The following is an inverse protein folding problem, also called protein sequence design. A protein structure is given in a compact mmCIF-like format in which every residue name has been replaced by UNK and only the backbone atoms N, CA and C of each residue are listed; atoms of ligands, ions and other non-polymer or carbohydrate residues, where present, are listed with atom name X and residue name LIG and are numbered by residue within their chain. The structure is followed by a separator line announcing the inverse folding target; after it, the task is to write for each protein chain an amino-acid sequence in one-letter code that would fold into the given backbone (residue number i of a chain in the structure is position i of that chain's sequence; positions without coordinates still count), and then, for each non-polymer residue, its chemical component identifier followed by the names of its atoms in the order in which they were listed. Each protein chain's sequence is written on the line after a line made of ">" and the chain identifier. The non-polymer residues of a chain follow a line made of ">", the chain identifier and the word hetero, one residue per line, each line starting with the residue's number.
data_IF_905854453929
#
_entry.id   IF_905854453929
#
_cell.length_a   1.000
_cell.length_b   1.000
_cell.length_c   1.000
_cell.angle_alpha   90.00
_cell.angle_beta   90.00
_cell.angle_gamma   90.00
#
_symmetry.space_group_name_H-M   'P 1'
#
loop_
_entity.id
_entity.type
_entity.pdbx_description
1 polymer ?
#
# COMPACT_ATOMS: atom_id res chain seq x y z
N UNK A 1 15.64 3.30 10.77
CA UNK A 1 15.30 2.80 8.83
C UNK A 1 14.92 1.80 8.35
N UNK A 2 13.59 1.74 7.60
CA UNK A 2 13.13 0.71 7.43
C UNK A 2 12.91 0.19 5.98
N UNK A 3 13.83 -1.00 5.68
CA UNK A 3 13.67 -1.15 4.28
C UNK A 3 13.02 -2.45 3.90
N UNK A 4 11.86 -2.45 3.11
CA UNK A 4 10.89 -3.92 2.60
C UNK A 4 10.81 -4.31 1.11
N UNK A 5 12.11 -3.77 0.74
CA UNK A 5 12.02 -3.78 -0.88
C UNK A 5 12.50 -5.21 -1.17
N UNK A 6 13.13 -5.76 -0.41
CA UNK A 6 12.93 -7.51 -0.93
C UNK A 6 11.69 -8.19 -0.57
N UNK A 7 11.45 -8.06 0.58
CA UNK A 7 9.88 -8.30 0.95
C UNK A 7 8.61 -8.33 -0.17
N UNK A 8 8.58 -7.02 -0.37
CA UNK A 8 7.67 -6.75 -1.57
C UNK A 8 7.89 -6.83 -2.83
N UNK A 9 9.27 -6.99 -2.97
CA UNK A 9 9.25 -7.47 -4.67
C UNK A 9 9.23 -8.92 -4.28
N UNK A 10 9.15 -10.08 -3.46
CA UNK A 10 8.50 -11.16 -3.57
C UNK A 10 7.50 -11.44 -3.66
N UNK A 11 6.58 -10.20 -2.63
CA UNK A 11 5.38 -10.26 -3.04
C UNK A 11 4.46 -10.26 -4.11
N UNK A 12 4.71 -9.17 -4.67
CA UNK A 12 4.78 -8.96 -5.98
C UNK A 12 4.78 -9.96 -7.07
N UNK A 13 5.49 -10.38 -7.30
CA UNK A 13 6.04 -11.61 -7.98
C UNK A 13 4.69 -12.79 -7.83
N UNK A 14 4.70 -13.39 -6.81
CA UNK A 14 3.41 -13.77 -6.28
C UNK A 14 2.15 -13.55 -6.58
N UNK A 15 1.82 -12.10 -6.60
CA UNK A 15 0.40 -11.87 -7.18
C UNK A 15 0.68 -11.60 -8.50
N UNK A 16 1.70 -12.01 -9.51
CA UNK A 16 1.66 -11.97 -11.00
C UNK A 16 2.39 -11.26 -11.78
N UNK A 17 3.37 -10.39 -11.06
CA UNK A 17 3.84 -9.49 -11.82
C UNK A 17 4.98 -9.74 -12.34
N UNK A 18 5.37 -9.45 -14.02
CA UNK A 18 6.43 -10.68 -14.54
C UNK A 18 7.79 -10.72 -14.35
N UNK A 19 8.81 -11.09 -14.49
CA UNK A 19 9.93 -10.80 -14.41
C UNK A 19 10.25 -9.36 -15.19
N UNK A 20 10.14 -9.58 -16.66
CA UNK A 20 10.80 -8.65 -17.70
C UNK A 20 8.98 -7.94 -18.09
N UNK A 21 9.06 -6.53 -19.27
CA UNK A 21 7.79 -6.63 -20.11
C UNK A 21 6.95 -6.87 -20.60
N UNK A 22 6.20 -7.78 -20.13
CA UNK A 22 5.26 -8.39 -20.87
C UNK A 22 3.54 -8.02 -21.68
N UNK A 23 3.94 -7.56 -22.68
CA UNK A 23 2.26 -7.02 -23.18
C UNK A 23 1.35 -7.57 -23.15
N UNK A 24 1.24 -9.06 -23.00
CA UNK A 24 0.20 -10.06 -22.37
C UNK A 24 -0.35 -9.81 -20.93
N UNK A 25 0.51 -9.59 -20.31
CA UNK A 25 0.27 -9.49 -18.69
C UNK A 25 -0.41 -7.54 -18.62
N UNK A 26 -1.73 -8.05 -17.90
CA UNK A 26 -2.46 -6.73 -18.03
C UNK A 26 -2.12 -6.07 -16.58
N UNK A 27 -1.31 -6.74 -15.85
CA UNK A 27 -0.94 -5.93 -14.04
C UNK A 27 0.15 -5.06 -14.25
N UNK A 28 -0.04 -4.46 -12.87
CA UNK A 28 0.67 -3.26 -12.69
C UNK A 28 0.40 -3.10 -10.96
N UNK A 29 1.48 -2.02 -10.35
CA UNK A 29 0.80 -1.97 -9.16
C UNK A 29 2.22 -0.50 -9.29
N UNK A 30 1.29 0.34 -7.94
CA UNK A 30 2.00 1.86 -7.95
C UNK A 30 3.17 1.73 -6.41
N UNK A 31 3.90 2.53 -6.84
CA UNK A 31 4.83 3.31 -5.62
C UNK A 31 4.73 4.50 -5.92
N UNK A 32 4.35 5.15 -4.67
CA UNK A 32 4.46 6.54 -4.15
C UNK A 32 5.26 7.31 -3.13
N UNK A 33 5.93 8.39 -3.67
CA UNK A 33 6.76 9.11 -2.73
C UNK A 33 6.09 9.98 -2.27
N UNK A 34 5.98 10.01 -0.51
CA UNK A 34 4.79 10.93 -0.08
C UNK A 34 5.81 11.66 0.97
N UNK A 35 5.43 13.03 0.61
CA UNK A 35 6.07 13.72 2.52
C UNK A 35 4.91 13.92 3.00
N UNK A 36 5.05 13.25 4.48
CA UNK A 36 3.98 13.48 5.30
C UNK A 36 4.50 14.48 6.41
N UNK A 37 2.92 15.55 6.29
CA UNK A 37 3.13 16.71 7.31
C UNK A 37 3.97 16.70 8.56
N UNK A 38 3.71 15.34 9.36
CA UNK A 38 4.09 15.34 10.39
C UNK A 38 5.58 14.91 11.06
N UNK A 39 5.99 14.49 9.41
CA UNK A 39 7.71 14.57 9.37
C UNK A 39 8.32 16.02 9.20
N UNK A 40 7.86 16.56 8.98
CA UNK A 40 8.76 18.36 8.52
C UNK A 40 7.53 19.49 9.60
N UNK A 41 8.03 19.34 10.94
CA UNK A 41 7.62 20.81 11.36
C UNK A 41 7.72 21.71 10.96
N UNK A 42 7.06 23.47 10.90
CA UNK A 42 7.20 24.46 10.20
C UNK A 42 6.49 24.31 8.62
N UNK A 43 6.52 22.47 7.98
CA UNK A 43 5.67 22.48 6.13
C UNK A 43 3.94 22.54 7.01
N UNK A 44 3.23 22.49 5.96
CA UNK A 44 1.48 22.51 6.17
C UNK A 44 1.69 21.20 6.42
N UNK A 45 0.70 21.14 7.08
CA UNK A 45 0.39 19.39 7.91
C UNK A 45 -0.05 18.32 6.98
N UNK A 46 -0.95 18.82 5.82
CA UNK A 46 -0.96 18.13 5.04
C UNK A 46 0.07 16.52 3.96
N UNK A 47 -0.08 15.52 4.20
CA UNK A 47 0.36 15.04 3.22
C UNK A 47 0.10 15.15 1.55
N UNK A 48 1.63 15.18 0.79
CA UNK A 48 1.82 15.49 -0.29
C UNK A 48 2.55 14.45 -0.98
N UNK A 49 1.90 13.73 -2.00
CA UNK A 49 2.16 12.72 -3.51
C UNK A 49 3.83 13.61 -3.72
N UNK A 50 4.82 13.78 -3.91
CA UNK A 50 5.92 13.77 -4.59
C UNK A 50 5.87 13.15 -6.25
N UNK A 51 6.26 12.27 -6.12
CA UNK A 51 6.43 11.05 -6.55
C UNK A 51 5.46 9.86 -6.91
N UNK A 52 5.06 9.63 -8.28
CA UNK A 52 4.41 7.95 -8.32
C UNK A 52 4.99 6.95 -9.49
N UNK A 53 5.19 5.86 -9.53
CA UNK A 53 5.94 4.85 -10.33
C UNK A 53 4.65 3.44 -10.26
N UNK A 54 4.30 3.73 -11.71
CA UNK A 54 3.83 2.65 -12.15
C UNK A 54 4.50 1.18 -12.97
N UNK A 55 4.49 0.32 -12.07
CA UNK A 55 5.44 -0.90 -12.34
C UNK A 55 4.35 -2.16 -12.72
N UNK A 56 5.05 -2.57 -13.57
CA UNK A 56 4.50 -3.72 -14.40
C UNK A 56 5.38 -4.41 -14.69
N UNK A 57 6.62 -4.55 -14.32
CA UNK A 57 7.76 -5.99 -14.27
C UNK A 57 8.76 -5.87 -13.34
N UNK A 58 9.49 -6.48 -12.76
CA UNK A 58 10.04 -6.82 -11.78
C UNK A 58 11.67 -6.16 -12.04
N UNK A 59 11.70 -5.96 -13.45
CA UNK A 59 12.92 -5.24 -13.64
C UNK A 59 12.89 -3.92 -13.72
N UNK A 60 12.09 -3.05 -13.99
CA UNK A 60 11.52 -1.88 -13.28
C UNK A 60 11.23 -1.70 -12.30
N UNK A 61 10.98 -2.64 -11.05
CA UNK A 61 11.00 -2.43 -9.63
C UNK A 61 12.28 -2.43 -9.41
N UNK A 62 13.10 -2.96 -9.77
CA UNK A 62 14.81 -3.34 -9.37
C UNK A 62 15.39 -1.86 -10.41
N UNK A 63 15.22 -1.49 -11.15
CA UNK A 63 15.69 -0.38 -11.97
C UNK A 63 15.32 0.95 -11.00
N UNK A 64 14.44 0.93 -10.29
CA UNK A 64 13.65 2.60 -9.55
C UNK A 64 14.47 2.11 -8.12
N UNK A 65 14.72 1.36 -7.22
CA UNK A 65 14.95 0.84 -6.05
C UNK A 65 16.10 2.11 -5.68
N UNK A 66 16.78 2.07 -6.40
CA UNK A 66 18.04 3.07 -5.98
C UNK A 66 17.43 5.09 -6.31
N UNK A 67 16.91 5.26 -7.24
CA UNK A 67 15.98 6.33 -7.70
C UNK A 67 15.31 6.93 -6.31
N UNK A 68 14.10 5.85 -5.28
CA UNK A 68 13.41 5.81 -4.40
C UNK A 68 14.08 6.04 -3.60
N UNK A 69 15.15 5.58 -3.08
CA UNK A 69 15.81 5.49 -1.92
C UNK A 69 16.43 7.09 -1.77
N UNK A 70 16.88 7.33 -3.02
CA UNK A 70 17.58 8.85 -3.04
C UNK A 70 16.77 9.48 -2.94
N UNK A 71 15.43 9.58 -3.70
CA UNK A 71 14.62 10.64 -3.14
C UNK A 71 14.10 10.90 -1.63
N UNK A 72 13.66 9.41 -1.27
CA UNK A 72 13.33 9.46 -0.36
C UNK A 72 14.21 10.09 1.17
N UNK A 73 15.55 9.98 0.81
CA UNK A 73 17.07 10.45 1.50
C UNK A 73 16.90 11.78 1.38
N UNK A 74 17.13 12.43 0.18
CA UNK A 74 17.00 13.99 -0.13
C UNK A 74 16.34 14.61 0.45
N UNK A 75 14.98 13.75 0.06
CA UNK A 75 13.47 15.47 0.74
C UNK A 75 12.79 14.55 1.86
N UNK A 76 13.44 14.00 2.38
CA UNK A 76 12.86 13.19 4.09
C UNK A 76 11.26 12.58 3.68
N UNK A 77 11.08 11.77 2.03
CA UNK A 77 9.99 11.67 2.04
C UNK A 77 10.01 9.73 2.47
N UNK A 78 8.69 9.27 2.36
CA UNK A 78 8.72 7.81 2.36
C UNK A 78 8.02 7.38 1.52
N UNK A 79 8.51 6.27 0.83
CA UNK A 79 7.62 5.31 -0.12
C UNK A 79 6.87 4.31 0.57
N UNK A 80 6.02 4.50 0.08
CA UNK A 80 4.84 3.26 0.15
C UNK A 80 4.50 2.50 -1.24
N UNK A 81 3.75 1.26 -1.12
CA UNK A 81 3.70 0.67 -2.04
C UNK A 81 2.04 0.23 -2.16
N UNK A 82 1.21 0.59 -3.22
CA UNK A 82 0.14 -0.59 -2.86
C UNK A 82 -0.10 -2.17 -2.80
N UNK A 83 -1.43 -2.43 -1.98
CA UNK A 83 -1.02 -4.07 -1.77
C UNK A 83 -1.51 -4.52 -3.06
N UNK A 84 -2.23 -3.90 -3.72
CA UNK A 84 -3.33 -4.66 -4.47
C UNK A 84 -2.43 -3.80 -5.86
N UNK A 85 -2.63 -5.28 -6.69
CA UNK A 85 -2.48 -5.37 -8.38
C UNK A 85 -3.34 -4.99 -8.54
N UNK A 86 -3.54 -4.37 -10.24
CA UNK A 86 -4.33 -3.22 -10.89
C UNK A 86 -4.17 -3.96 -12.03
N UNK A 87 -5.66 -3.75 -13.09
CA UNK A 87 -5.54 -3.83 -14.11
C UNK A 87 -4.67 -2.68 -14.97
N UNK A 88 -3.85 -2.84 -16.08
CA UNK A 88 -3.54 -1.67 -16.82
C UNK A 88 -4.59 -1.37 -17.90
N UNK A 89 -5.55 -2.29 -18.32
CA UNK A 89 -6.63 -1.89 -19.66
C UNK A 89 -7.57 -1.26 -18.79
N UNK A 90 -8.12 -2.06 -17.34
CA UNK A 90 -9.39 -0.94 -17.14
C UNK A 90 -8.70 0.26 -16.25
N UNK A 91 -7.39 0.63 -16.17
CA UNK A 91 -7.04 2.27 -16.00
C UNK A 91 -6.69 3.29 -17.20
N UNK A 92 -6.38 2.18 -18.15
CA UNK A 92 -6.64 3.21 -19.45
C UNK A 92 -7.62 3.55 -20.29
N UNK A 93 -9.05 2.22 -19.98
CA UNK A 93 -10.41 2.64 -20.60
C UNK A 93 -11.03 3.89 -19.47
N UNK A 94 -10.95 3.41 -18.25
CA UNK A 94 -11.07 4.72 -17.29
C UNK A 94 -10.60 6.07 -17.29
N UNK A 95 -9.37 6.09 -17.82
CA UNK A 95 -8.51 6.96 -18.03
C UNK A 95 -9.80 8.09 -19.28
N UNK A 96 -9.60 7.28 -20.36
CA UNK A 96 -10.20 7.55 -21.55
C UNK A 96 -11.77 8.06 -21.52
N UNK A 97 -12.89 7.16 -20.88
CA UNK A 97 -13.96 7.67 -20.16
C UNK A 97 -14.03 8.99 -19.30
N UNK A 98 -13.22 9.07 -18.48
CA UNK A 98 -12.78 9.92 -17.69
C UNK A 98 -12.58 11.56 -18.21
N UNK A 99 -11.67 11.22 -19.15
CA UNK A 99 -10.98 12.29 -19.85
C UNK A 99 -11.99 12.91 -20.79
N UNK A 100 -12.73 11.98 -21.74
CA UNK A 100 -13.58 12.72 -22.57
C UNK A 100 -15.14 13.26 -22.09
N UNK A 101 -15.80 13.04 -20.98
CA UNK A 101 -16.71 13.48 -19.80
C UNK A 101 -15.64 14.54 -19.59
N UNK A 102 -14.76 15.02 -19.22
CA UNK A 102 -14.48 16.27 -18.60
C UNK A 102 -13.76 17.15 -20.00
N UNK A 103 -14.19 16.73 -20.75
CA UNK A 103 -13.67 17.93 -22.09
C UNK A 103 -15.50 18.44 -22.35
N UNK A 104 -16.22 17.34 -22.42
CA UNK A 104 -17.83 17.31 -22.79
C UNK A 104 -18.04 18.61 -21.91
N UNK A 105 -17.76 18.56 -20.64
CA UNK A 105 -18.32 19.25 -19.63
C UNK A 105 -17.46 20.71 -20.09
N UNK A 106 -16.62 21.52 -20.59
CA UNK A 106 -16.01 21.96 -20.80
C UNK A 106 -14.46 22.27 -19.69
N UNK A 107 -14.44 21.25 -18.81
CA UNK A 107 -13.07 21.08 -17.74
C UNK A 107 -12.00 20.18 -19.01
N UNK A 108 -10.69 20.90 -18.93
CA UNK A 108 -9.96 21.09 -19.51
C UNK A 108 -8.92 20.66 -18.79
N UNK A 109 -8.53 19.59 -18.12
CA UNK A 109 -7.69 18.74 -17.32
C UNK A 109 -6.74 18.31 -17.62
N UNK A 110 -5.15 18.54 -17.29
CA UNK A 110 -4.04 17.87 -18.15
C UNK A 110 -4.07 16.16 -17.87
N UNK A 111 -4.19 15.44 -18.96
CA UNK A 111 -4.41 13.84 -19.47
C UNK A 111 -4.03 13.41 -18.14
N UNK A 112 -2.17 13.44 -17.51
CA UNK A 112 -1.66 13.01 -16.85
C UNK A 112 -2.18 12.94 -15.23
N UNK A 113 -2.65 14.26 -15.41
CA UNK A 113 -3.92 14.30 -13.68
C UNK A 113 -5.02 13.21 -13.83
N UNK A 114 -5.61 13.25 -14.92
CA UNK A 114 -6.69 12.14 -15.06
C UNK A 114 -6.54 10.69 -14.89
N UNK A 115 -5.37 10.39 -15.58
CA UNK A 115 -4.75 9.00 -15.31
C UNK A 115 -4.65 8.86 -14.06
N UNK A 116 -3.75 9.48 -12.91
CA UNK A 116 -2.71 9.27 -11.76
C UNK A 116 -4.04 9.42 -10.73
N UNK A 117 -4.94 10.26 -10.90
CA UNK A 117 -6.33 10.29 -10.47
C UNK A 117 -7.10 8.62 -10.29
N UNK A 118 -7.25 8.55 -12.23
CA UNK A 118 -8.24 7.04 -12.08
C UNK A 118 -6.93 5.70 -11.30
N UNK A 119 -5.55 5.31 -11.76
CA UNK A 119 -5.05 4.77 -10.88
C UNK A 119 -5.07 4.62 -9.39
N UNK A 120 -5.18 6.19 -8.51
CA UNK A 120 -5.20 5.72 -7.22
C UNK A 120 -6.62 5.74 -6.66
N UNK A 121 -7.52 5.58 -7.58
CA UNK A 121 -9.05 5.22 -7.20
C UNK A 121 -9.96 3.79 -7.72
N UNK A 122 -8.38 3.05 -8.39
CA UNK A 122 -8.88 1.68 -9.03
C UNK A 122 -8.83 1.30 -8.22
N UNK A 123 -9.72 -0.08 -7.74
CA UNK A 123 -9.36 -1.38 -6.73
C UNK A 123 -8.61 -2.20 -7.17
N UNK A 124 -8.08 -2.69 -6.61
CA UNK A 124 -6.92 -4.09 -7.36
C UNK A 124 -8.10 -5.77 -7.74
N UNK A 125 -7.20 -6.50 -8.97
CA UNK A 125 -8.34 -7.28 -9.33
C UNK A 125 -8.32 -8.38 -7.95
N UNK A 126 -7.42 -9.08 -6.94
CA UNK A 126 -7.35 -9.38 -5.93
C UNK A 126 -7.69 -8.78 -4.20
N UNK A 127 -8.31 -8.78 -3.44
CA UNK A 127 -9.35 -7.83 -2.17
C UNK A 127 -7.80 -8.48 -1.70
N UNK A 128 -6.63 -7.35 -0.92
CA UNK A 128 -5.96 -7.61 0.31
C UNK A 128 -6.55 -6.32 1.08
N UNK A 129 -6.28 -6.75 2.36
CA UNK A 129 -6.10 -5.40 3.19
C UNK A 129 -5.23 -5.18 3.95
N UNK A 130 -4.94 -4.33 4.63
CA UNK A 130 -4.18 -4.08 5.75
C UNK A 130 -4.39 -3.77 6.95
N UNK A 131 -3.90 -4.70 7.92
CA UNK A 131 -3.90 -4.48 9.34
C UNK A 131 -3.28 -3.55 9.96
N UNK A 132 -3.25 -2.51 10.88
CA UNK A 132 -2.29 -1.39 11.18
C UNK A 132 -2.04 -1.47 12.25
N UNK A 133 -0.73 -2.29 12.76
CA UNK A 133 -0.48 -2.95 14.32
C UNK A 133 0.48 -1.75 14.65
N UNK A 134 0.38 -0.30 15.54
CA UNK A 134 0.67 0.76 15.45
C UNK A 134 1.75 -0.01 17.35
N UNK A 135 2.82 0.44 17.67
CA UNK A 135 3.12 0.58 19.01
C UNK A 135 2.02 1.25 20.03
N UNK A 136 1.52 2.42 19.66
CA UNK A 136 0.82 3.15 20.15
C UNK A 136 -0.32 2.73 21.27
N UNK A 137 -0.88 1.65 20.34
CA UNK A 137 -1.45 1.08 20.88
C UNK A 137 -1.36 -0.60 21.80
N UNK A 138 -0.66 -0.55 21.90
CA UNK A 138 -0.07 -1.69 23.61
C UNK A 138 0.98 -1.43 23.86
N UNK A 139 1.35 -2.47 25.20
CA UNK A 139 2.54 -2.02 26.04
C UNK A 139 3.71 -2.95 25.76
N UNK A 140 3.60 -4.11 24.77
CA UNK A 140 4.39 -4.87 23.96
C UNK A 140 3.81 -5.31 22.78
N UNK A 141 4.21 -4.81 22.14
CA UNK A 141 4.30 -5.02 20.05
C UNK A 141 3.79 -6.38 19.80
N UNK A 142 5.32 -6.82 20.24
CA UNK A 142 5.06 -8.75 19.86
C UNK A 142 4.30 -9.14 20.51
N UNK A 143 3.91 -9.16 21.44
CA UNK A 143 2.68 -10.20 21.93
C UNK A 143 1.66 -9.42 21.40
N UNK A 144 1.33 -7.87 21.35
CA UNK A 144 0.05 -7.56 20.20
C UNK A 144 -0.07 -8.31 18.91
N UNK A 145 1.03 -8.17 18.46
CA UNK A 145 1.10 -8.51 17.13
C UNK A 145 0.26 -9.97 16.24
N UNK A 146 1.22 -10.72 17.35
CA UNK A 146 1.01 -12.68 18.10
C UNK A 146 -0.39 -12.94 17.94
N UNK A 147 -1.17 -11.79 19.21
CA UNK A 147 -2.25 -11.78 19.33
C UNK A 147 -3.43 -11.30 18.33
N UNK A 148 -3.39 -10.48 17.75
CA UNK A 148 -3.48 -10.24 16.44
C UNK A 148 -3.69 -10.86 15.42
N UNK A 149 -2.62 -11.54 14.67
CA UNK A 149 -2.60 -12.70 14.04
C UNK A 149 -3.46 -13.97 14.40
N UNK A 150 -3.12 -14.56 15.73
CA UNK A 150 -4.09 -15.40 15.80
C UNK A 150 -5.73 -14.96 16.00
N UNK A 151 -5.98 -13.65 15.94
CA UNK A 151 -7.76 -13.46 16.25
C UNK A 151 -8.27 -13.54 14.92
N UNK A 152 -6.84 -13.14 13.62
CA UNK A 152 -7.63 -12.61 12.28
C UNK A 152 -7.78 -14.42 12.09
N UNK A 153 -6.51 -15.03 12.06
CA UNK A 153 -6.70 -16.86 11.89
C UNK A 153 -8.24 -17.68 12.24
N UNK A 154 -8.50 -16.80 13.43
CA UNK A 154 -10.03 -17.88 13.97
C UNK A 154 -11.34 -16.79 13.25
N UNK A 155 -11.04 -16.00 12.41
CA UNK A 155 -12.17 -15.57 11.58
C UNK A 155 -12.42 -16.71 10.21
N UNK A 156 -13.82 -16.44 9.98
CA UNK A 156 -14.04 -16.84 8.63
C UNK A 156 -13.60 -16.07 7.36
N UNK A 157 -12.54 -16.98 6.64
CA UNK A 157 -12.12 -16.22 5.31
C UNK A 157 -12.30 -17.37 4.32
N UNK A 158 -12.45 -16.75 3.06
CA UNK A 158 -12.48 -17.95 2.08
C UNK A 158 -11.26 -18.74 1.77
N UNK A 159 -9.88 -18.17 2.49
CA UNK A 159 -8.68 -18.59 2.07
C UNK A 159 -8.32 -19.33 3.50
N UNK A 160 -7.52 -20.81 3.81
CA UNK A 160 -6.64 -21.44 4.73
C UNK A 160 -6.35 -20.40 5.64
N UNK A 161 -5.62 -20.10 4.74
CA UNK A 161 -4.99 -18.44 5.97
C UNK A 161 -5.12 -17.17 5.64
N UNK A 162 -5.60 -16.32 6.27
CA UNK A 162 -5.97 -15.00 5.96
C UNK A 162 -4.75 -14.42 5.78
N UNK A 163 -3.49 -14.61 6.63
CA UNK A 163 -2.52 -13.71 6.27
C UNK A 163 -1.58 -14.15 5.40
N UNK A 164 -1.27 -12.97 4.36
CA UNK A 164 -0.24 -12.84 3.27
C UNK A 164 1.31 -13.08 3.85
N UNK A 165 1.47 -11.78 4.57
CA UNK A 165 2.34 -11.35 4.82
C UNK A 165 2.67 -10.64 6.16
N UNK A 166 3.38 -10.40 7.00
CA UNK A 166 3.84 -9.17 8.17
C UNK A 166 5.06 -8.30 7.41
N UNK A 167 4.92 -7.16 7.08
CA UNK A 167 5.82 -5.90 7.25
C UNK A 167 5.85 -5.17 8.26
N UNK A 168 7.34 -4.66 8.57
CA UNK A 168 7.37 -3.73 9.75
C UNK A 168 7.50 -2.40 9.11
N UNK A 169 6.92 -1.44 9.81
CA UNK A 169 7.10 -0.18 9.73
C UNK A 169 7.59 0.78 10.68
N UNK A 170 7.48 2.19 10.84
CA UNK A 170 8.76 2.99 11.87
C UNK A 170 8.21 2.26 13.05
N UNK A 171 6.92 2.27 13.53
CA UNK A 171 6.54 2.03 14.67
C UNK A 171 5.42 0.94 15.24
N UNK A 172 5.63 0.00 14.03
CA UNK A 172 5.09 -1.29 14.62
C UNK A 172 5.31 -1.98 12.98
N UNK A 173 3.73 -2.69 13.01
CA UNK A 173 4.00 -3.85 11.23
C UNK A 173 2.40 -3.52 10.87
N UNK A 174 2.60 -3.64 9.49
CA UNK A 174 1.42 -3.62 8.51
C UNK A 174 1.35 -5.44 8.35
N UNK A 175 0.06 -6.09 8.34
CA UNK A 175 0.02 -7.38 8.68
C UNK A 175 -0.99 -7.31 7.14
N UNK A 176 -0.40 -7.87 6.02
CA UNK A 176 -1.30 -7.95 4.55
C UNK A 176 -2.63 -9.07 4.67
N UNK A 177 -3.47 -9.22 4.31
CA UNK A 177 -4.44 -10.34 4.38
C UNK A 177 -4.91 -10.84 3.05
N UNK A 178 -5.74 -11.04 3.17
CA UNK A 178 -7.18 -11.86 2.21
C UNK A 178 -8.05 -11.25 3.00
N UNK A 179 -9.51 -11.31 2.81
CA UNK A 179 -10.43 -10.41 3.46
C UNK A 179 -11.18 -11.59 4.63
N UNK A 180 -11.08 -11.30 5.65
CA UNK A 180 -11.72 -11.84 6.43
C UNK A 180 -12.79 -11.16 7.14
N UNK A 181 -13.86 -11.84 7.63
CA UNK A 181 -14.70 -11.54 8.68
C UNK A 181 -14.54 -10.62 10.10
N UNK A 182 -14.57 -8.98 9.76
CA UNK A 182 -13.91 -7.81 10.31
C UNK A 182 -15.00 -7.70 11.90
N UNK A 183 -16.17 -8.60 11.82
CA UNK A 183 -17.18 -8.60 13.02
C UNK A 183 -16.88 -9.24 13.80
N UNK A 184 -16.46 -10.35 13.40
CA UNK A 184 -15.96 -11.98 14.37
C UNK A 184 -14.63 -11.20 14.85
N UNK A 185 -13.73 -10.58 13.98
CA UNK A 185 -12.49 -10.30 14.94
C UNK A 185 -12.58 -9.34 15.79
N UNK A 186 -13.86 -8.28 15.22
CA UNK A 186 -13.69 -7.29 16.43
C UNK A 186 -14.71 -7.80 18.04
N UNK A 187 -15.15 -9.12 17.75
CA UNK A 187 -15.39 -9.35 18.96
C UNK A 187 -14.76 -10.42 20.27
N UNK A 188 -13.76 -11.36 18.59
CA UNK A 188 -12.55 -11.88 19.31
C UNK A 188 -11.39 -10.81 20.23
N UNK A 189 -11.25 -9.34 19.59
CA UNK A 189 -10.45 -8.40 20.39
C UNK A 189 -11.44 -8.28 21.68
N UNK A 190 -12.30 -7.79 21.57
CA UNK A 190 -13.09 -7.28 23.00
C UNK A 190 -13.23 -8.40 23.73
N UNK A 191 -13.20 -9.77 23.50
CA UNK A 191 -12.58 -10.83 24.29
C UNK A 191 -11.95 -11.36 25.07
N UNK A 192 -10.76 -10.41 23.94
CA UNK A 192 -9.45 -10.94 24.71
C UNK A 192 -8.98 -9.33 25.27
N UNK A 193 -9.52 -8.77 25.44
CA UNK A 193 -9.29 -6.68 26.36
C UNK A 193 -7.90 -6.48 24.90
N UNK A 194 -8.08 -6.73 24.03
CA UNK A 194 -7.02 -5.99 22.80
C UNK A 194 -7.77 -5.46 21.91
N UNK A 195 -6.90 -4.06 22.19
CA UNK A 195 -7.67 -3.06 21.18
C UNK A 195 -7.45 -2.98 19.52
N UNK A 196 -8.51 -3.67 18.84
CA UNK A 196 -8.60 -3.46 17.36
C UNK A 196 -7.72 -2.60 16.86
N UNK A 197 -6.70 -3.60 16.05
CA UNK A 197 -5.80 -2.15 15.14
C UNK A 197 -6.82 -1.82 13.52
N UNK A 198 -6.40 -0.94 13.37
CA UNK A 198 -7.79 -0.36 12.23
C UNK A 198 -7.08 -0.88 10.66
N UNK A 199 -8.08 -1.69 10.30
CA UNK A 199 -8.46 -2.29 9.18
C UNK A 199 -8.41 -1.23 7.82
N UNK A 200 -7.31 -1.46 6.90
CA UNK A 200 -7.61 -0.39 5.51
C UNK A 200 -8.09 -1.19 4.40
N UNK A 201 -8.70 -1.28 3.75
CA UNK A 201 -9.21 -1.58 2.60
C UNK A 201 -8.72 -1.15 1.54
N UNK A 202 -7.84 -1.75 0.52
CA UNK A 202 -7.04 -1.19 -1.10
C UNK A 202 -6.28 0.35 -0.37
N UNK A 203 -5.21 -0.44 -0.03
CA UNK A 203 -4.38 0.60 0.89
C UNK A 203 -2.91 0.64 0.17
N UNK A 204 -2.06 1.54 0.99
CA UNK A 204 -0.48 1.11 0.60
C UNK A 204 0.06 0.85 2.03
N UNK A 205 1.53 -0.02 1.52
CA UNK A 205 2.35 -0.18 2.96
C UNK A 205 3.85 0.50 2.73
N UNK A 206 4.16 0.30 3.90
CA UNK A 206 5.67 1.16 3.45
C UNK A 206 6.43 -0.06 2.87
N UNK A 207 7.00 0.48 2.10
CA UNK A 207 8.32 0.11 1.52
C UNK A 207 9.54 0.51 1.64
N UNK A 208 9.48 1.91 1.94
CA UNK A 208 11.53 2.57 2.65
C UNK A 208 11.17 3.55 3.41
N UNK A 209 11.47 4.22 4.59
CA UNK A 209 11.61 4.88 5.10
C UNK A 209 13.55 5.34 5.88
N UNK A 210 13.90 6.19 5.83
CA UNK A 210 14.97 7.06 6.59
C UNK A 210 15.13 8.23 6.96
N UNK A 211 13.93 8.41 7.91
CA UNK A 211 13.59 9.71 8.43
C UNK A 211 14.75 9.69 9.68
N UNK A 212 15.13 10.33 9.86
CA UNK A 212 16.58 10.68 10.99
C UNK A 212 15.31 11.64 11.44
N UNK A 213 14.93 11.84 12.64
CA UNK A 213 14.56 12.44 13.92
C UNK A 213 15.36 14.12 13.55
N UNK A 214 15.06 15.06 12.96
CA UNK A 214 15.73 16.41 13.51
C UNK A 214 15.49 16.46 14.29
#
# INVERSE_FOLDING_TARGET
>A
MTNNFDAIRKYVEELGIPQQYDTRCDLYFDIQLIRRGKDHPGLPAANYTFKTYYIDCLDNFDKYKEEIIKCCEMFGLRAYVAVNVKSKYKACLETIQKYAHNLTNGESRKPWRVFASVCGGQDGEEKRWVVDCDSDDCDNLEEYLQNIILSIRQCESAYYDPIVMTIPTRSGYHIITHPFNINRFKKICDAKSITPPEIKKNHITLLYENIQKL
#
